data_IF_911216766891
#
_entry.id   IF_911216766891
#
_cell.length_a   1.000
_cell.length_b   1.000
_cell.length_c   1.000
_cell.angle_alpha   90.00
_cell.angle_beta   90.00
_cell.angle_gamma   90.00
#
_symmetry.space_group_name_H-M   'P 1'
#
loop_
_entity.id
_entity.type
_entity.pdbx_description
1 polymer ?
#
# COMPACT_ATOMS: atom_id res chain seq x y z
N UNK A 1 3.47 1.26 -20.22
CA UNK A 1 2.86 2.03 -21.04
C UNK A 1 2.21 3.07 -19.65
N UNK A 2 2.50 4.23 -20.44
CA UNK A 2 1.55 5.46 -20.16
C UNK A 2 1.49 5.72 -18.19
N UNK A 3 2.41 6.52 -17.77
CA UNK A 3 2.46 6.65 -16.53
C UNK A 3 1.65 8.46 -16.53
N UNK A 4 0.30 8.00 -16.73
CA UNK A 4 -0.65 9.91 -16.47
C UNK A 4 -1.02 9.79 -15.46
N UNK A 5 -1.23 11.37 -14.44
CA UNK A 5 -1.87 11.91 -13.70
C UNK A 5 -4.15 11.53 -14.16
N UNK A 6 -4.35 10.73 -14.80
CA UNK A 6 -5.54 9.85 -15.29
C UNK A 6 -5.46 8.81 -14.38
N UNK A 7 -4.61 7.97 -13.80
CA UNK A 7 -4.82 6.62 -13.16
C UNK A 7 -4.93 7.69 -11.94
N UNK A 8 -4.62 8.58 -11.63
CA UNK A 8 -4.96 9.26 -10.17
C UNK A 8 -6.26 9.48 -10.00
N UNK A 9 -6.85 10.98 -10.51
CA UNK A 9 -8.44 10.92 -10.61
C UNK A 9 -9.23 9.39 -10.43
N UNK A 10 -8.84 8.21 -11.22
CA UNK A 10 -9.72 7.26 -11.44
C UNK A 10 -9.99 6.42 -10.03
N UNK A 11 -8.22 7.17 -9.47
CA UNK A 11 -8.44 5.86 -7.82
C UNK A 11 -9.57 6.49 -6.60
N UNK A 12 -9.70 7.86 -6.64
CA UNK A 12 -10.35 8.29 -5.87
C UNK A 12 -11.79 7.75 -5.90
N UNK A 13 -12.61 7.53 -7.60
CA UNK A 13 -13.39 7.27 -7.84
C UNK A 13 -13.61 5.82 -8.00
N UNK A 14 -12.66 4.98 -8.54
CA UNK A 14 -13.25 3.62 -8.80
C UNK A 14 -12.43 2.95 -7.74
N UNK A 15 -12.16 3.21 -6.63
CA UNK A 15 -11.72 2.47 -5.20
C UNK A 15 -12.83 2.47 -4.04
N UNK A 16 -14.33 1.75 -4.41
CA UNK A 16 -15.39 1.61 -4.56
C UNK A 16 -15.31 0.97 -3.30
N UNK A 17 -14.87 -0.06 -3.21
CA UNK A 17 -14.38 -0.93 -2.05
C UNK A 17 -13.80 -0.32 -1.07
N UNK A 18 -13.23 0.86 -1.12
CA UNK A 18 -12.31 1.27 -0.01
C UNK A 18 -13.15 2.51 0.61
N UNK A 19 -13.32 2.40 1.29
CA UNK A 19 -14.41 3.63 2.28
C UNK A 19 -14.18 3.21 3.63
N UNK A 20 -13.82 4.47 4.85
CA UNK A 20 -13.28 5.77 4.40
C UNK A 20 -11.94 5.83 3.67
N UNK A 21 -11.87 6.56 2.73
CA UNK A 21 -10.70 6.98 2.16
C UNK A 21 -9.55 8.26 2.07
N UNK A 22 -8.76 8.79 1.43
CA UNK A 22 -7.99 9.79 1.68
C UNK A 22 -7.08 9.83 0.65
N UNK A 23 -7.24 11.28 0.13
CA UNK A 23 -5.51 11.28 -0.67
C UNK A 23 -5.09 12.83 -0.02
N UNK A 24 -3.71 12.75 -0.02
CA UNK A 24 -2.71 13.98 0.76
C UNK A 24 -1.62 14.03 0.19
N UNK A 25 -1.46 14.78 -0.24
CA UNK A 25 -0.05 15.32 -0.24
C UNK A 25 1.00 15.35 1.05
N UNK A 26 2.13 14.29 0.56
CA UNK A 26 3.14 14.70 1.88
C UNK A 26 4.76 15.64 1.43
N UNK A 27 5.08 16.55 2.22
CA UNK A 27 6.30 16.88 2.13
C UNK A 27 7.25 16.55 0.90
N UNK A 28 7.78 14.95 1.31
CA UNK A 28 8.52 14.36 0.75
C UNK A 28 8.15 13.61 -0.27
N UNK A 29 6.90 13.51 -0.18
CA UNK A 29 6.59 12.46 -1.71
C UNK A 29 6.24 13.20 -2.74
N UNK A 30 6.88 13.18 -4.12
CA UNK A 30 6.27 13.68 -5.52
C UNK A 30 5.27 13.31 -5.72
N UNK A 31 4.89 12.32 -5.43
CA UNK A 31 2.88 11.76 -5.84
C UNK A 31 2.31 11.95 -4.64
N UNK A 32 0.82 12.19 -4.51
CA UNK A 32 0.09 12.51 -3.56
C UNK A 32 -0.28 10.71 -2.76
N UNK A 33 0.11 10.93 -1.66
CA UNK A 33 -0.78 9.11 -1.05
C UNK A 33 -2.04 9.49 -0.67
N UNK A 34 -2.40 7.97 -1.42
CA UNK A 34 -3.56 7.18 -1.20
C UNK A 34 -3.74 6.54 -0.30
N UNK A 35 -4.81 6.78 0.39
CA UNK A 35 -5.30 5.65 1.72
C UNK A 35 -6.41 5.18 1.70
N UNK A 36 -6.74 4.07 2.06
CA UNK A 36 -8.36 3.54 2.05
C UNK A 36 -8.45 2.39 3.17
N UNK A 37 -9.55 2.00 3.63
CA UNK A 37 -9.64 1.35 4.58
C UNK A 37 -11.03 0.65 4.16
N UNK A 38 -11.18 -1.04 3.82
CA UNK A 38 -12.18 -1.51 3.82
C UNK A 38 -12.98 -1.96 4.36
N UNK A 39 -14.62 -2.46 3.77
CA UNK A 39 -15.14 -2.71 5.59
C UNK A 39 -14.89 -4.23 6.23
N UNK A 40 -13.74 -4.85 6.02
CA UNK A 40 -13.14 -5.82 6.66
C UNK A 40 -12.37 -5.45 7.54
N UNK A 41 -11.90 -4.02 7.63
CA UNK A 41 -10.42 -3.48 8.19
C UNK A 41 -9.18 -3.67 7.62
N UNK A 42 -9.38 -4.36 6.58
CA UNK A 42 -8.11 -4.31 5.38
C UNK A 42 -7.57 -2.74 5.35
N UNK A 43 -6.44 -2.28 5.40
CA UNK A 43 -6.68 -1.22 4.36
C UNK A 43 -4.87 -1.35 3.51
N UNK A 44 -5.12 -0.54 2.71
CA UNK A 44 -4.10 0.16 1.50
C UNK A 44 -3.14 2.03 1.73
N UNK A 45 -2.04 1.93 1.48
CA UNK A 45 -1.25 2.89 1.06
C UNK A 45 -0.47 2.59 -0.16
N UNK A 46 -0.74 4.32 -1.30
CA UNK A 46 -0.88 3.94 -2.31
C UNK A 46 -0.11 5.12 -2.88
N UNK A 47 1.78 5.21 -2.93
CA UNK A 47 2.75 6.08 -3.55
C UNK A 47 2.59 6.57 -4.68
N UNK A 48 1.70 6.78 -5.32
CA UNK A 48 1.02 7.30 -6.48
C UNK A 48 1.17 5.99 -7.14
N UNK A 49 1.38 5.92 -8.47
CA UNK A 49 1.11 3.94 -9.21
C UNK A 49 1.40 3.22 -8.17
N UNK A 50 2.61 3.44 -7.81
CA UNK A 50 4.04 2.17 -7.18
C UNK A 50 5.08 2.55 -6.40
N UNK A 51 5.45 2.54 -5.25
CA UNK A 51 4.25 1.14 -5.00
C UNK A 51 3.21 1.56 -4.03
N UNK A 52 2.98 0.09 -3.72
CA UNK A 52 1.21 -0.12 -3.41
C UNK A 52 1.79 -1.16 -2.56
N UNK A 53 1.29 -1.04 -1.07
CA UNK A 53 0.89 -1.84 0.14
C UNK A 53 -0.38 -2.24 0.31
N UNK A 54 -0.94 -3.37 0.71
CA UNK A 54 -1.61 -3.44 1.33
C UNK A 54 -1.65 -4.44 2.33
N UNK A 55 -2.71 -4.12 3.24
CA UNK A 55 -2.43 -4.79 5.00
C UNK A 55 -3.57 -5.67 5.30
N UNK A 56 -3.67 -6.72 6.25
CA UNK A 56 -4.40 -6.86 7.14
C UNK A 56 -5.33 -5.81 8.20
N UNK A 57 -6.34 -6.36 9.03
CA UNK A 57 -6.68 -5.16 10.17
C UNK A 57 -5.62 -5.25 11.23
N UNK A 58 -4.52 -5.89 11.60
CA UNK A 58 -3.32 -6.33 12.36
C UNK A 58 -2.36 -5.58 11.59
N UNK A 59 -2.35 -4.53 10.25
CA UNK A 59 -0.88 -4.36 9.97
C UNK A 59 0.07 -5.20 9.31
N UNK A 60 -0.29 -6.12 9.37
CA UNK A 60 0.63 -7.23 8.61
C UNK A 60 0.50 -7.35 7.37
N UNK A 61 1.78 -7.23 6.46
CA UNK A 61 1.85 -6.83 5.13
C UNK A 61 0.90 -7.99 3.94
N UNK A 62 -0.47 -7.94 3.04
CA UNK A 62 -0.44 -9.53 2.45
C UNK A 62 0.02 -9.19 1.09
N UNK A 63 0.10 -7.90 0.33
CA UNK A 63 0.28 -7.45 -0.56
C UNK A 63 1.17 -6.46 -0.98
N UNK A 64 1.85 -6.87 -1.95
CA UNK A 64 2.56 -4.96 -2.01
C UNK A 64 2.69 -5.48 -4.03
N UNK A 65 2.64 -4.01 -4.67
CA UNK A 65 2.96 -4.37 -6.16
C UNK A 65 4.09 -3.43 -6.09
N UNK A 66 5.04 -3.14 -6.25
CA UNK A 66 6.56 -2.25 -6.30
C UNK A 66 7.40 -3.42 -7.55
N UNK A 67 7.65 -2.14 -8.36
CA UNK A 67 8.19 -2.21 -9.32
C UNK A 67 7.75 -2.71 -10.62
N UNK A 68 6.53 -2.49 -11.26
CA UNK A 68 5.80 -3.86 -11.95
C UNK A 68 5.46 -4.77 -11.76
N UNK A 69 5.55 -5.45 -10.38
CA UNK A 69 5.47 -6.84 -9.93
C UNK A 69 4.52 -6.78 -9.07
N UNK A 70 3.95 -8.08 -8.51
CA UNK A 70 2.41 -8.05 -7.87
C UNK A 70 3.20 -9.26 -6.66
N UNK A 71 3.54 -8.88 -5.68
CA UNK A 71 4.12 -9.55 -4.22
C UNK A 71 2.58 -9.92 -3.11
N UNK A 72 2.75 -10.83 -2.55
CA UNK A 72 1.30 -11.59 -1.81
C UNK A 72 2.26 -12.53 -1.33
N UNK A 73 1.06 -12.27 -0.06
CA UNK A 73 1.65 -13.39 1.39
C UNK A 73 1.25 -15.13 1.09
N UNK A 74 2.41 -16.42 0.78
CA UNK A 74 2.60 -17.19 0.69
C UNK A 74 3.12 -17.97 1.70
N UNK A 75 2.39 -17.97 3.09
CA UNK A 75 2.41 -19.24 4.07
C UNK A 75 3.94 -17.59 5.11
N UNK A 76 4.65 -18.30 5.14
CA UNK A 76 5.87 -17.39 5.74
C UNK A 76 7.13 -16.50 4.79
N UNK A 77 6.54 -16.47 3.62
CA UNK A 77 7.69 -15.78 2.32
C UNK A 77 6.20 -15.34 1.91
N UNK A 78 7.00 -13.97 1.03
CA UNK A 78 6.15 -13.65 -0.54
C UNK A 78 6.30 -14.47 -1.64
N UNK A 79 5.30 -14.36 -2.43
CA UNK A 79 5.43 -14.93 -3.92
C UNK A 79 5.00 -13.59 -4.80
N UNK A 80 6.07 -13.51 -5.72
CA UNK A 80 6.34 -12.47 -6.27
C UNK A 80 5.86 -12.92 -7.81
N UNK A 81 4.83 -12.50 -8.27
CA UNK A 81 3.96 -12.85 -9.18
C UNK A 81 4.53 -11.50 -10.72
N UNK A 82 5.15 -11.74 -11.67
CA UNK A 82 5.35 -11.11 -13.07
C UNK A 82 4.73 -11.37 -13.88
N UNK A 83 4.43 -10.71 -14.75
CA UNK A 83 3.56 -10.76 -15.98
C UNK A 83 4.71 -11.13 -17.04
N UNK A 84 5.16 -11.85 -18.06
CA UNK A 84 5.89 -11.56 -18.86
C UNK A 84 5.09 -11.94 -20.05
N UNK A 85 4.82 -10.81 -21.16
CA UNK A 85 4.43 -10.94 -22.25
C UNK A 85 5.27 -11.48 -23.63
N UNK A 86 4.79 -12.35 -24.33
CA UNK A 86 5.58 -13.26 -25.13
C UNK A 86 5.02 -12.84 -26.57
N UNK A 87 4.76 -12.70 -27.73
CA UNK A 87 4.62 -12.08 -28.48
C UNK A 87 3.11 -13.22 -29.03
N UNK A 88 2.85 -14.35 -28.33
CA UNK A 88 1.64 -15.31 -28.21
C UNK A 88 1.04 -15.15 -27.16
N UNK A 89 1.84 -15.09 -26.01
CA UNK A 89 1.17 -15.38 -24.53
C UNK A 89 1.69 -14.99 -23.46
N UNK A 90 0.55 -14.38 -22.75
CA UNK A 90 1.11 -13.90 -21.43
C UNK A 90 1.28 -14.89 -20.64
N UNK A 91 2.27 -15.26 -19.84
CA UNK A 91 2.67 -16.09 -18.87
C UNK A 91 2.83 -15.31 -17.52
N UNK A 92 2.24 -15.87 -16.74
CA UNK A 92 1.93 -15.20 -14.87
C UNK A 92 3.43 -16.30 -14.22
N UNK A 93 4.70 -15.81 -14.67
CA UNK A 93 5.76 -16.13 -13.65
C UNK A 93 5.85 -15.71 -12.35
N UNK A 94 5.89 -16.95 -11.54
CA UNK A 94 5.60 -17.40 -10.28
C UNK A 94 7.18 -17.10 -9.64
N UNK A 95 7.64 -16.58 -8.77
CA UNK A 95 9.16 -16.43 -7.75
C UNK A 95 8.76 -16.55 -6.45
N UNK A 96 8.70 -17.50 -5.49
CA UNK A 96 8.77 -17.39 -3.62
C UNK A 96 9.91 -16.52 -3.66
N UNK A 97 9.82 -15.68 -2.73
CA UNK A 97 11.06 -14.84 -2.12
C UNK A 97 12.21 -16.42 -1.28
N UNK A 98 13.26 -16.02 -1.44
CA UNK A 98 14.07 -16.19 0.16
C UNK A 98 13.69 -15.27 1.49
N UNK A 99 13.92 -16.03 2.34
CA UNK A 99 13.60 -15.01 3.88
C UNK A 99 14.35 -13.41 3.70
N UNK A 100 15.87 -13.95 3.42
CA UNK A 100 16.62 -12.27 3.02
C UNK A 100 15.98 -11.27 2.21
N UNK A 101 15.55 -11.79 1.17
CA UNK A 101 15.16 -10.51 0.12
C UNK A 101 13.49 -10.52 0.83
N UNK A 102 12.99 -11.23 1.80
CA UNK A 102 11.93 -10.89 2.32
C UNK A 102 12.09 -9.61 3.27
N UNK A 103 12.92 -10.06 4.03
CA UNK A 103 13.56 -9.42 4.93
C UNK A 103 14.27 -7.96 3.96
N UNK A 104 14.28 -7.85 3.19
CA UNK A 104 14.95 -6.17 2.20
C UNK A 104 13.84 -5.80 2.00
N UNK A 105 12.96 -6.21 1.67
CA UNK A 105 11.48 -5.54 1.44
C UNK A 105 11.10 -5.33 2.16
N UNK A 106 10.40 -6.13 3.69
CA UNK A 106 9.63 -5.08 4.81
C UNK A 106 10.60 -3.95 5.41
N UNK A 107 12.04 -4.39 5.11
CA UNK A 107 12.90 -2.85 5.68
C UNK A 107 12.70 -1.62 5.11
N UNK A 108 12.52 -2.18 3.62
CA UNK A 108 12.43 -0.78 2.47
C UNK A 108 11.09 -0.11 2.66
N UNK A 109 10.55 -1.15 2.87
CA UNK A 109 8.70 -1.03 3.63
C UNK A 109 8.60 -0.10 4.41
N UNK A 110 9.06 -0.45 5.41
CA UNK A 110 9.56 0.38 7.37
C UNK A 110 10.10 1.30 7.41
N UNK A 111 11.08 1.92 6.29
CA UNK A 111 12.09 3.00 6.42
C UNK A 111 10.73 3.65 5.60
N UNK A 112 10.19 3.60 4.40
CA UNK A 112 8.88 4.68 4.32
C UNK A 112 8.33 4.75 4.74
N UNK A 113 7.55 4.12 5.63
CA UNK A 113 6.58 4.38 6.79
C UNK A 113 7.33 4.89 7.72
N UNK A 114 8.07 5.12 8.18
CA UNK A 114 9.00 5.68 9.16
C UNK A 114 8.92 6.82 8.98
N UNK A 115 9.36 7.67 7.87
CA UNK A 115 9.70 8.67 6.74
C UNK A 115 8.74 9.42 6.97
N UNK A 116 7.22 8.52 6.41
CA UNK A 116 5.95 9.27 6.70
C UNK A 116 5.46 9.22 7.97
N UNK A 117 5.83 8.42 8.68
CA UNK A 117 5.41 8.86 10.69
C UNK A 117 6.03 10.46 11.20
N UNK A 118 7.22 10.65 10.62
CA UNK A 118 7.82 11.91 10.92
C UNK A 118 6.76 12.94 10.09
N UNK A 119 6.62 12.91 9.09
CA UNK A 119 5.97 13.85 8.49
C UNK A 119 4.24 14.09 8.89
N UNK A 120 3.58 13.08 9.40
CA UNK A 120 2.42 13.56 10.25
C UNK A 120 3.23 14.30 11.39
N UNK A 121 3.89 14.03 12.13
CA UNK A 121 4.87 14.69 13.53
C UNK A 121 4.75 16.23 13.32
N UNK A 122 4.87 16.63 12.37
CA UNK A 122 5.54 17.72 11.64
C UNK A 122 4.07 18.90 11.18
N UNK A 123 3.90 19.91 11.46
CA UNK A 123 2.72 20.93 11.38
C UNK A 123 2.45 21.23 9.95
N UNK A 124 3.03 21.38 9.10
CA UNK A 124 2.67 20.98 7.92
C UNK A 124 3.38 19.80 6.66
N UNK A 125 3.28 18.90 7.11
CA UNK A 125 4.60 17.66 6.43
C UNK A 125 2.99 16.94 5.44
N UNK A 126 1.80 17.31 5.92
CA UNK A 126 0.41 16.51 5.39
C UNK A 126 -0.18 17.53 4.95
N UNK A 127 -0.74 17.78 3.77
CA UNK A 127 -2.09 18.37 3.79
C UNK A 127 -2.37 17.35 2.79
N UNK A 128 -4.14 17.76 3.47
CA UNK A 128 -5.15 16.70 2.81
C UNK A 128 -5.84 17.66 1.16
N UNK A 129 -5.98 16.51 0.37
CA UNK A 129 -6.15 17.16 -0.79
C UNK A 129 -7.55 16.73 -1.20
N UNK A 130 -8.11 15.69 -1.24
CA UNK A 130 -9.31 15.17 -0.86
C UNK A 130 -9.60 13.78 -0.33
N UNK A 131 -11.21 14.03 1.05
CA UNK A 131 -11.63 12.95 1.38
C UNK A 131 -12.69 12.48 1.02
N UNK A 132 -13.26 10.75 2.06
CA UNK A 132 -14.56 10.65 1.52
C UNK A 132 -14.46 9.53 2.92
N UNK A 133 -15.36 9.92 3.46
CA UNK A 133 -16.46 10.77 3.90
C UNK A 133 -16.08 12.52 4.34
N UNK A 134 -17.42 12.62 4.23
CA UNK A 134 -17.49 14.24 5.10
C UNK A 134 -16.87 14.36 6.65
N UNK A 135 -16.29 13.44 6.88
CA UNK A 135 -15.84 13.28 8.11
C UNK A 135 -14.89 14.26 8.75
N UNK A 136 -14.25 14.92 9.39
CA UNK A 136 -13.39 15.90 9.77
C UNK A 136 -12.07 15.52 9.65
N UNK A 137 -11.72 15.87 8.80
CA UNK A 137 -10.23 16.19 7.77
C UNK A 137 -9.35 15.31 9.19
N UNK A 138 -9.47 16.50 10.34
CA UNK A 138 -8.69 15.72 11.68
C UNK A 138 -8.36 14.15 12.32
N UNK A 139 -9.88 13.39 11.96
CA UNK A 139 -10.15 12.36 12.10
C UNK A 139 -9.64 11.39 11.61
N UNK A 140 -9.90 11.83 10.50
CA UNK A 140 -9.26 10.76 8.77
C UNK A 140 -7.69 11.01 9.05
N UNK A 141 -6.81 11.88 9.12
CA UNK A 141 -5.62 11.84 9.47
C UNK A 141 -5.16 11.24 10.75
N UNK A 142 -5.70 11.39 12.03
CA UNK A 142 -5.75 10.74 12.95
C UNK A 142 -5.75 8.84 12.83
N UNK A 143 -6.89 8.46 12.02
CA UNK A 143 -6.53 7.57 11.65
C UNK A 143 -5.99 6.79 10.97
N UNK A 144 -5.02 7.46 9.90
CA UNK A 144 -4.04 7.09 8.67
C UNK A 144 -2.64 7.32 9.61
N UNK A 145 -2.48 7.98 10.15
CA UNK A 145 -1.60 7.98 11.36
C UNK A 145 -1.63 6.53 12.21
N UNK A 146 -2.42 6.13 13.26
CA UNK A 146 -2.71 5.14 13.99
C UNK A 146 -2.76 3.73 13.16
N UNK A 147 -2.50 3.67 11.66
CA UNK A 147 -2.42 2.60 10.58
C UNK A 147 -0.82 3.00 10.53
N UNK A 148 0.06 3.87 10.00
CA UNK A 148 1.14 3.77 9.71
C UNK A 148 1.98 3.29 11.58
N UNK A 149 1.53 3.63 12.29
CA UNK A 149 2.05 3.03 13.28
C UNK A 149 2.03 1.57 13.54
N UNK A 150 0.37 1.01 13.52
CA UNK A 150 0.48 -0.39 13.11
C UNK A 150 0.80 -1.12 12.17
N UNK A 151 1.47 -0.08 10.85
CA UNK A 151 2.12 -1.28 10.36
C UNK A 151 3.92 -1.10 10.88
N UNK A 152 4.15 0.24 11.31
CA UNK A 152 5.70 0.08 11.54
C UNK A 152 5.76 -1.03 13.09
N UNK A 153 4.89 -1.06 13.94
CA UNK A 153 4.67 -1.99 15.36
C UNK A 153 4.86 -3.51 14.34
N UNK A 154 4.26 -3.90 13.32
CA UNK A 154 4.45 -5.16 12.43
C UNK A 154 5.07 -5.21 11.70
N UNK A 155 6.87 -4.29 11.19
CA UNK A 155 6.95 -4.06 9.83
C UNK A 155 7.58 -5.46 9.45
N UNK A 156 7.89 -5.88 10.47
CA UNK A 156 8.80 -7.32 10.62
C UNK A 156 8.21 -8.66 10.17
N UNK A 157 6.58 -8.93 9.94
CA UNK A 157 5.92 -9.67 9.99
C UNK A 157 5.19 -9.56 8.85
N UNK A 158 4.64 -10.65 8.20
CA UNK A 158 3.92 -10.89 6.85
C UNK A 158 2.28 -11.29 7.61
N UNK A 159 1.44 -11.69 7.03
CA UNK A 159 -0.16 -11.56 7.46
C UNK A 159 -0.39 -13.34 6.83
N UNK A 160 -0.99 -13.52 7.37
CA UNK A 160 -2.00 -15.00 6.90
C UNK A 160 -2.01 -15.01 5.15
N UNK A 161 -1.33 -16.35 5.04
CA UNK A 161 -1.23 -17.07 3.18
C UNK A 161 -2.84 -16.56 2.78
N UNK A 162 -2.76 -15.66 1.51
CA UNK A 162 -3.54 -15.84 0.71
C UNK A 162 -3.94 -16.77 0.22
N UNK A 163 -5.29 -17.47 0.40
CA UNK A 163 -5.66 -19.09 -0.47
C UNK A 163 -6.31 -18.51 -1.71
N UNK A 164 -5.97 -19.11 -2.83
CA UNK A 164 -6.13 -19.20 -4.38
C UNK A 164 -7.70 -19.70 -4.17
N UNK A 165 -8.26 -18.75 -5.29
CA UNK A 165 -9.76 -19.70 -5.62
C UNK A 165 -9.13 -21.05 -5.72
N UNK A 166 -9.91 -22.04 -5.36
CA UNK A 166 -9.76 -23.41 -5.53
C UNK A 166 -10.63 -23.31 -6.86
#
# INVERSE_FOLDING_TARGET
>A
MARNEQDREDLMREATALFPRAELQVVHETLPLFWGLKKSGHFSFYFGSDPVYQFDQSGFLRRAYIEGALYRTQGNTLARLTRVRNSEVTILNRYDLSITEVESLLQTMAERFRKLESTFLEDSGVQTIQTLPDNAERELCDQIQAHVQLVLQHSDQLASRIRGKR
#
